data_IF_865444420053
#
_entry.id   IF_865444420053
#
_cell.length_a   1.000
_cell.length_b   1.000
_cell.length_c   1.000
_cell.angle_alpha   90.00
_cell.angle_beta   90.00
_cell.angle_gamma   90.00
#
_symmetry.space_group_name_H-M   'P 1'
#
loop_
_entity.id
_entity.type
_entity.pdbx_description
1 polymer ?
#
# COMPACT_ATOMS: atom_id res chain seq x y z
N UNK A 1 7.06 -31.24 25.70
CA UNK A 1 5.90 -29.86 24.54
C UNK A 1 4.78 -30.25 25.37
N UNK A 2 4.04 -29.76 26.40
CA UNK A 2 2.54 -30.42 26.70
C UNK A 2 1.24 -28.91 25.42
N UNK A 3 1.95 -27.44 24.77
CA UNK A 3 1.06 -27.06 24.07
C UNK A 3 1.33 -27.03 22.79
N UNK A 4 0.50 -26.87 22.37
CA UNK A 4 0.61 -26.57 20.32
C UNK A 4 0.91 -25.33 20.11
N UNK A 5 2.24 -25.63 19.36
CA UNK A 5 3.29 -24.23 18.47
C UNK A 5 2.69 -23.56 18.23
N UNK A 6 1.44 -23.83 17.58
CA UNK A 6 0.80 -22.77 16.72
C UNK A 6 -1.38 -22.67 16.97
N UNK A 7 -1.42 -21.73 16.98
CA UNK A 7 -3.37 -21.71 16.97
C UNK A 7 -3.94 -21.86 15.79
N UNK A 8 -3.40 -21.20 14.48
CA UNK A 8 -3.93 -21.06 13.53
C UNK A 8 -3.27 -22.23 12.01
N UNK A 9 -3.76 -22.40 11.45
CA UNK A 9 -3.35 -23.21 10.22
C UNK A 9 -3.98 -22.55 9.22
N UNK A 10 -2.84 -21.65 8.12
CA UNK A 10 -3.02 -21.21 7.11
C UNK A 10 -2.64 -22.10 5.32
N UNK A 11 -3.96 -22.55 5.02
CA UNK A 11 -3.50 -23.15 4.17
C UNK A 11 -3.51 -22.62 2.52
N UNK A 12 -2.22 -22.13 2.10
CA UNK A 12 -2.57 -21.41 0.64
C UNK A 12 -2.93 -21.66 -0.13
N UNK A 13 -3.42 -20.90 -1.28
CA UNK A 13 -3.44 -21.40 -2.81
C UNK A 13 -2.10 -22.10 -3.74
N UNK A 14 -2.62 -22.62 -4.63
CA UNK A 14 -1.32 -22.97 -5.17
C UNK A 14 -0.92 -22.05 -6.74
N UNK A 15 0.20 -21.55 -6.62
CA UNK A 15 0.19 -20.90 -7.90
C UNK A 15 0.36 -21.77 -9.08
N UNK A 16 -0.37 -21.49 -10.16
CA UNK A 16 -0.67 -22.12 -11.49
C UNK A 16 -0.03 -21.42 -12.82
N UNK A 17 -0.15 -21.51 -13.90
CA UNK A 17 0.10 -21.06 -15.19
C UNK A 17 -1.04 -19.63 -15.34
N UNK A 18 -0.73 -19.19 -16.64
CA UNK A 18 -1.68 -18.04 -16.96
C UNK A 18 -2.96 -19.31 -17.25
N UNK A 19 -2.83 -20.17 -18.20
CA UNK A 19 -3.98 -21.10 -18.12
C UNK A 19 -4.04 -21.94 -17.11
N UNK A 20 -4.08 -21.91 -16.13
CA UNK A 20 -4.59 -22.83 -15.02
C UNK A 20 -4.01 -24.06 -14.58
N UNK A 21 -3.17 -24.58 -15.47
CA UNK A 21 -2.39 -25.22 -15.72
C UNK A 21 -1.51 -25.69 -14.50
N UNK A 22 -0.98 -26.64 -13.98
CA UNK A 22 0.41 -27.38 -13.15
C UNK A 22 1.23 -26.55 -13.85
N UNK A 23 2.21 -25.87 -12.95
CA UNK A 23 3.69 -25.72 -13.69
C UNK A 23 4.67 -27.04 -13.37
N UNK A 24 5.28 -27.70 -14.34
CA UNK A 24 6.40 -28.49 -14.96
C UNK A 24 7.58 -28.33 -14.91
N UNK A 25 8.73 -28.51 -15.27
CA UNK A 25 9.77 -28.11 -16.28
C UNK A 25 9.71 -29.03 -17.59
N UNK A 26 8.41 -30.20 -17.48
CA UNK A 26 8.56 -31.15 -18.82
C UNK A 26 7.31 -30.52 -19.41
N UNK A 27 6.67 -29.51 -19.19
CA UNK A 27 5.33 -28.63 -19.91
C UNK A 27 5.95 -27.32 -20.47
N UNK A 28 7.08 -27.03 -19.86
CA UNK A 28 7.92 -25.70 -20.26
C UNK A 28 7.25 -24.28 -20.13
N UNK A 29 6.35 -24.68 -19.09
CA UNK A 29 5.48 -23.62 -18.76
C UNK A 29 5.84 -22.90 -17.46
N UNK A 30 6.90 -23.37 -16.86
CA UNK A 30 7.53 -22.59 -15.54
C UNK A 30 7.59 -21.38 -15.55
N UNK A 31 7.26 -20.35 -14.18
CA UNK A 31 7.17 -19.26 -14.34
C UNK A 31 8.62 -18.89 -13.19
N UNK A 32 9.77 -18.48 -13.35
CA UNK A 32 10.80 -18.59 -12.68
C UNK A 32 10.44 -17.21 -12.02
N UNK A 33 9.94 -16.76 -10.76
CA UNK A 33 9.63 -15.98 -9.82
C UNK A 33 11.09 -14.94 -9.94
N UNK A 34 12.67 -15.29 -10.25
CA UNK A 34 13.55 -14.64 -10.04
C UNK A 34 13.51 -13.63 -11.64
N UNK A 35 13.12 -14.40 -12.49
CA UNK A 35 13.32 -13.69 -13.80
C UNK A 35 11.94 -12.58 -13.27
N UNK A 36 10.60 -12.61 -12.79
CA UNK A 36 9.50 -12.05 -12.62
C UNK A 36 10.03 -10.70 -11.57
N UNK A 37 11.36 -10.97 -10.57
CA UNK A 37 11.62 -9.67 -9.92
C UNK A 37 12.61 -9.05 -10.63
N UNK A 38 13.55 -9.72 -11.32
CA UNK A 38 14.72 -8.83 -12.25
C UNK A 38 14.09 -7.66 -12.79
N UNK A 39 12.93 -8.19 -13.83
CA UNK A 39 11.84 -7.76 -14.61
C UNK A 39 10.87 -6.42 -14.00
N UNK A 40 10.38 -6.91 -12.72
CA UNK A 40 9.51 -6.10 -12.58
C UNK A 40 9.14 -5.35 -10.89
N UNK A 41 10.27 -6.42 -10.25
CA UNK A 41 10.56 -6.20 -8.56
C UNK A 41 9.66 -7.07 -8.05
N UNK A 42 10.82 -7.29 -6.42
CA UNK A 42 10.25 -8.57 -5.47
C UNK A 42 8.89 -7.66 -4.96
N UNK A 43 8.67 -6.40 -5.09
CA UNK A 43 7.21 -5.94 -4.64
C UNK A 43 6.16 -6.07 -5.56
N UNK A 44 6.38 -6.30 -6.48
CA UNK A 44 5.54 -5.82 -7.57
C UNK A 44 4.51 -7.44 -7.94
N UNK A 45 5.44 -8.40 -7.66
CA UNK A 45 5.51 -10.18 -7.63
C UNK A 45 4.61 -10.31 -6.28
N UNK A 46 5.11 -9.77 -5.10
CA UNK A 46 4.71 -9.96 -3.74
C UNK A 46 3.08 -9.64 -3.95
N UNK A 47 3.04 -8.17 -4.80
CA UNK A 47 1.63 -7.72 -4.34
C UNK A 47 0.40 -8.91 -5.30
N UNK A 48 1.04 -9.07 -6.29
CA UNK A 48 0.18 -9.86 -7.37
C UNK A 48 -0.30 -11.34 -6.57
N UNK A 49 0.95 -11.86 -5.77
CA UNK A 49 0.83 -13.28 -5.27
C UNK A 49 -0.65 -12.93 -4.09
N UNK A 50 -0.57 -11.80 -3.25
CA UNK A 50 -1.20 -11.63 -2.29
C UNK A 50 -2.68 -11.13 -2.41
N UNK A 51 -2.60 -10.31 -3.39
CA UNK A 51 -4.01 -9.82 -4.44
C UNK A 51 -4.76 -10.92 -5.04
N UNK A 52 -4.05 -11.55 -4.91
CA UNK A 52 -4.66 -13.20 -5.59
C UNK A 52 -4.94 -13.91 -4.57
N UNK A 53 -4.27 -13.81 -3.26
CA UNK A 53 -4.53 -15.30 -2.92
C UNK A 53 -6.00 -15.68 -2.02
N UNK A 54 -6.81 -15.72 -2.67
CA UNK A 54 -8.34 -16.44 -2.40
C UNK A 54 -8.23 -17.24 -1.81
N UNK A 55 -9.06 -17.79 -0.62
CA UNK A 55 -9.32 -18.97 0.21
C UNK A 55 -9.94 -19.72 -0.57
N UNK A 56 -9.47 -20.90 -0.73
CA UNK A 56 -9.92 -22.36 -1.58
C UNK A 56 -9.92 -22.25 -3.43
N UNK A 57 -9.01 -21.10 -3.98
CA UNK A 57 -8.94 -20.53 -5.41
C UNK A 57 -7.04 -20.85 -5.20
N UNK A 58 -6.87 -21.04 -6.74
CA UNK A 58 -5.42 -21.24 -6.79
C UNK A 58 -5.22 -20.04 -8.16
N UNK A 59 -4.04 -19.51 -7.33
CA UNK A 59 -3.72 -18.53 -8.32
C UNK A 59 -2.84 -18.45 -10.05
N UNK A 60 -4.17 -17.60 -10.60
CA UNK A 60 -3.24 -18.02 -12.11
C UNK A 60 -2.21 -17.05 -12.12
N UNK A 61 -1.24 -17.41 -12.22
CA UNK A 61 0.20 -16.19 -12.24
C UNK A 61 0.27 -15.79 -13.97
N UNK A 62 0.08 -14.67 -14.30
CA UNK A 62 1.07 -13.84 -15.65
C UNK A 62 1.40 -12.84 -15.57
N UNK A 63 2.40 -12.31 -16.29
CA UNK A 63 3.19 -12.11 -16.36
C UNK A 63 2.51 -10.22 -16.61
N UNK A 64 1.30 -9.93 -17.13
CA UNK A 64 0.88 -8.49 -17.52
C UNK A 64 0.24 -8.79 -15.97
N UNK A 65 0.29 -9.60 -15.05
CA UNK A 65 -0.43 -9.26 -14.04
C UNK A 65 0.64 -8.36 -12.75
N UNK A 66 1.90 -9.01 -12.80
CA UNK A 66 2.60 -8.54 -12.21
C UNK A 66 3.06 -7.09 -12.78
N UNK A 67 3.24 -6.71 -14.09
CA UNK A 67 3.73 -5.64 -14.52
C UNK A 67 2.47 -4.82 -14.18
N UNK A 68 1.39 -4.70 -14.08
CA UNK A 68 0.00 -3.60 -13.79
C UNK A 68 0.81 -3.77 -12.28
N UNK A 69 0.52 -4.51 -11.56
CA UNK A 69 1.18 -4.06 -10.08
C UNK A 69 2.26 -3.32 -9.76
N UNK A 70 3.52 -3.23 -10.69
CA UNK A 70 4.58 -2.52 -11.03
C UNK A 70 3.89 -1.08 -11.48
N UNK A 71 3.34 -0.79 -12.31
CA UNK A 71 2.62 0.33 -12.55
C UNK A 71 2.07 0.68 -11.05
N UNK A 72 1.49 -0.05 -10.27
CA UNK A 72 1.00 0.64 -9.06
C UNK A 72 1.88 1.16 -8.40
N UNK A 73 2.96 0.80 -8.22
CA UNK A 73 4.51 1.10 -7.04
C UNK A 73 4.77 2.30 -8.07
N UNK A 74 4.93 1.98 -9.24
CA UNK A 74 5.45 3.77 -9.88
C UNK A 74 4.66 4.92 -9.09
N UNK A 75 2.94 4.61 -9.16
CA UNK A 75 1.83 5.45 -8.67
C UNK A 75 2.19 5.94 -7.50
N UNK A 76 2.63 5.24 -6.54
CA UNK A 76 3.01 5.33 -5.60
C UNK A 76 4.22 6.73 -5.16
N UNK A 77 5.04 6.17 -5.66
CA UNK A 77 6.40 6.97 -6.23
C UNK A 77 5.97 7.96 -6.32
N UNK A 78 5.81 8.36 -7.30
CA UNK A 78 4.82 9.45 -8.35
C UNK A 78 3.98 10.08 -7.16
N UNK A 79 3.28 10.05 -6.62
CA UNK A 79 2.56 10.40 -5.69
C UNK A 79 3.56 11.08 -4.11
N UNK A 80 4.69 10.17 -4.09
CA UNK A 80 5.46 11.31 -3.11
C UNK A 80 6.12 11.92 -3.66
N UNK A 81 6.58 12.03 -4.90
CA UNK A 81 7.26 12.99 -5.29
C UNK A 81 6.23 14.01 -5.44
N UNK A 82 5.18 14.16 -6.22
CA UNK A 82 4.29 15.35 -6.07
C UNK A 82 4.10 15.82 -4.48
N UNK A 83 4.02 15.49 -3.74
CA UNK A 83 3.95 15.55 -2.39
C UNK A 83 5.14 16.85 -1.52
N UNK A 84 5.91 16.11 -1.86
CA UNK A 84 7.32 16.65 -1.45
C UNK A 84 7.78 17.77 -2.79
N UNK A 85 7.31 17.81 -3.79
CA UNK A 85 7.54 19.59 -4.63
C UNK A 85 6.16 20.35 -4.17
N UNK A 86 5.15 19.81 -3.09
CA UNK A 86 4.38 20.50 -2.98
C UNK A 86 4.67 20.78 -1.31
N UNK A 87 6.11 20.62 -1.38
CA UNK A 87 6.60 21.27 0.38
C UNK A 87 5.43 20.39 1.49
N UNK A 88 5.19 19.40 1.18
CA UNK A 88 4.44 18.66 2.25
C UNK A 88 5.74 18.31 3.28
N UNK A 89 5.76 17.75 4.60
CA UNK A 89 6.71 18.25 5.89
C UNK A 89 6.07 16.40 6.04
N UNK A 90 7.57 15.58 5.88
CA UNK A 90 6.98 14.38 6.43
C UNK A 90 7.47 13.77 7.92
N UNK A 91 8.54 15.14 8.18
CA UNK A 91 9.35 14.82 9.24
C UNK A 91 9.14 14.99 10.70
N UNK A 92 8.04 15.65 10.88
CA UNK A 92 6.84 15.62 12.41
C UNK A 92 5.52 15.30 12.13
N UNK A 93 5.02 14.25 11.00
CA UNK A 93 3.96 13.27 10.58
C UNK A 93 2.68 13.55 12.29
N UNK A 94 1.98 14.37 12.57
CA UNK A 94 0.89 13.99 13.14
C UNK A 94 -1.20 13.66 12.79
N UNK A 95 -1.52 13.51 13.64
CA UNK A 95 -2.90 13.11 13.19
C UNK A 95 -3.68 14.64 12.78
N UNK A 96 -3.86 14.53 11.92
CA UNK A 96 -4.64 16.13 11.73
C UNK A 96 -5.77 16.97 12.57
N UNK A 97 -5.96 17.71 13.13
CA UNK A 97 -6.79 18.48 13.95
C UNK A 97 -7.41 19.36 13.26
N UNK A 98 -8.64 19.60 13.77
CA UNK A 98 -10.03 20.90 13.44
C UNK A 98 -9.98 21.07 12.21
N UNK A 99 -9.99 20.17 11.26
CA UNK A 99 -9.92 20.31 9.66
C UNK A 99 -11.41 20.90 9.32
N UNK A 100 -10.96 21.90 8.26
CA UNK A 100 -11.85 23.08 7.84
C UNK A 100 -12.52 22.77 6.40
N UNK A 101 -11.33 22.44 5.56
CA UNK A 101 -11.64 22.02 4.16
C UNK A 101 -12.08 20.34 3.95
N UNK A 102 -13.35 20.44 3.41
CA UNK A 102 -14.19 19.30 3.29
C UNK A 102 -13.52 18.50 2.00
N UNK A 103 -12.60 18.83 1.20
CA UNK A 103 -11.78 17.49 1.15
C UNK A 103 -10.89 16.93 1.50
N UNK A 104 -10.70 17.82 2.45
CA UNK A 104 -9.29 16.77 3.77
C UNK A 104 -10.31 16.22 4.93
N UNK A 105 -11.59 16.53 5.19
CA UNK A 105 -12.35 15.82 6.18
C UNK A 105 -12.89 14.14 5.27
N UNK A 106 -13.34 14.37 3.68
CA UNK A 106 -13.39 13.45 3.13
C UNK A 106 -12.79 12.51 3.16
N UNK A 107 -11.47 12.59 2.57
CA UNK A 107 -10.26 11.98 2.39
C UNK A 107 -9.74 11.09 3.65
N UNK A 108 -9.90 11.57 4.88
CA UNK A 108 -9.18 11.40 6.03
C UNK A 108 -10.57 10.14 6.65
N UNK A 109 -12.03 10.54 6.17
CA UNK A 109 -12.57 9.54 6.61
C UNK A 109 -12.68 8.49 5.65
N UNK A 110 -12.36 8.34 4.90
CA UNK A 110 -12.00 7.44 3.73
C UNK A 110 -11.37 6.53 4.29
N UNK A 111 -9.67 7.02 4.75
CA UNK A 111 -8.62 6.10 5.31
C UNK A 111 -9.35 5.96 6.73
N UNK A 112 -10.38 5.97 7.77
CA UNK A 112 -10.25 5.39 8.59
C UNK A 112 -10.90 4.21 8.16
N UNK A 113 -12.14 4.10 7.00
CA UNK A 113 -12.77 2.79 6.64
C UNK A 113 -11.78 1.87 6.06
N UNK A 114 -10.59 2.41 4.88
CA UNK A 114 -9.80 1.19 4.90
C UNK A 114 -8.78 0.68 5.80
N UNK A 115 -8.72 1.64 6.60
CA UNK A 115 -7.74 0.48 8.17
C UNK A 115 -8.89 -0.27 8.42
N UNK A 116 -10.05 0.32 8.84
CA UNK A 116 -10.91 -1.15 9.95
C UNK A 116 -11.50 -1.95 9.14
N UNK A 117 -11.05 -2.05 7.33
CA UNK A 117 -11.31 -3.17 6.47
C UNK A 117 -10.20 -3.87 6.60
N UNK A 118 -9.31 -3.13 6.24
CA UNK A 118 -7.78 -3.96 6.32
C UNK A 118 -7.47 -4.46 7.41
N UNK A 119 -7.42 -3.96 8.49
CA UNK A 119 -7.98 -4.71 9.56
C UNK A 119 -8.17 -6.05 10.26
N UNK A 120 -9.60 -6.18 9.82
CA UNK A 120 -10.54 -7.05 9.55
C UNK A 120 -10.01 -8.21 8.67
N UNK A 121 -9.96 -7.45 7.82
CA UNK A 121 -9.33 -8.59 6.25
C UNK A 121 -8.45 -9.26 7.10
N UNK A 122 -7.42 -8.91 7.50
CA UNK A 122 -6.10 -9.33 8.08
C UNK A 122 -6.12 -10.47 9.17
N UNK A 123 -7.10 -9.86 9.97
CA UNK A 123 -7.50 -10.96 10.91
C UNK A 123 -8.42 -12.19 10.86
N UNK A 124 -9.00 -12.18 9.80
CA UNK A 124 -9.46 -13.28 8.78
C UNK A 124 -8.90 -13.89 8.16
N UNK A 125 -7.35 -13.37 7.57
CA UNK A 125 -6.39 -14.12 6.70
C UNK A 125 -7.08 -13.79 5.35
N UNK A 126 -7.52 -12.97 5.03
CA UNK A 126 -8.49 -11.90 3.53
C UNK A 126 -7.42 -11.31 2.83
N UNK A 127 -5.82 -12.20 2.83
CA UNK A 127 -4.91 -10.85 2.23
C UNK A 127 -5.47 -10.50 0.99
N UNK A 128 -5.91 -11.14 0.70
CA UNK A 128 -6.61 -10.95 -0.99
C UNK A 128 -7.80 -9.47 -0.72
N UNK A 129 -8.40 -9.56 -0.03
CA UNK A 129 -9.24 -8.53 0.38
C UNK A 129 -8.65 -7.18 0.49
N UNK A 130 -7.62 -7.62 1.83
CA UNK A 130 -6.71 -6.37 2.40
C UNK A 130 -5.87 -5.72 1.47
N UNK A 131 -5.33 -6.24 0.18
CA UNK A 131 -4.75 -5.89 -0.70
C UNK A 131 -5.97 -4.77 -1.69
N UNK A 132 -6.62 -5.60 -2.05
CA UNK A 132 -7.45 -4.96 -3.07
C UNK A 132 -7.99 -2.93 -2.34
N UNK A 133 -8.76 -3.61 -1.19
CA UNK A 133 -8.97 -2.15 -0.67
C UNK A 133 -8.34 -1.12 -0.46
N UNK A 134 -6.59 -1.54 -0.24
CA UNK A 134 -5.82 -0.32 0.25
C UNK A 134 -5.62 -0.28 -1.40
N UNK A 135 -5.51 -1.06 -2.95
CA UNK A 135 -5.33 -0.61 -3.93
C UNK A 135 -6.01 0.43 -4.32
N UNK A 136 -7.46 -0.10 -3.60
CA UNK A 136 -8.44 0.85 -4.52
C UNK A 136 -8.41 2.20 -3.93
N UNK A 137 -7.95 2.50 -2.67
CA UNK A 137 -7.78 3.74 -1.92
C UNK A 137 -6.52 4.61 -2.41
N UNK A 138 -5.26 3.67 -2.41
CA UNK A 138 -4.43 4.41 -3.24
C UNK A 138 -4.59 4.92 -4.51
N UNK A 139 -5.09 4.07 -4.98
CA UNK A 139 -4.69 4.54 -6.80
C UNK A 139 -6.17 5.04 -6.52
N UNK A 140 -7.52 4.93 -6.35
CA UNK A 140 -8.57 5.83 -6.97
C UNK A 140 -8.52 6.65 -5.99
N UNK A 141 -9.05 6.94 -4.70
CA UNK A 141 -9.45 8.07 -3.62
C UNK A 141 -8.64 8.93 -3.55
N UNK A 142 -7.12 8.42 -3.21
CA UNK A 142 -6.00 9.43 -2.78
C UNK A 142 -5.19 9.66 -4.21
N UNK A 143 -4.81 9.19 -5.28
CA UNK A 143 -4.37 9.51 -5.97
C UNK A 143 -4.78 10.31 -7.42
N UNK A 144 -6.18 9.30 -7.93
CA UNK A 144 -6.76 10.07 -8.70
C UNK A 144 -7.80 11.32 -8.50
N UNK A 145 -8.02 11.09 -7.44
CA UNK A 145 -9.47 12.01 -6.90
C UNK A 145 -8.64 13.11 -5.87
N UNK A 146 -7.93 12.91 -4.73
CA UNK A 146 -7.92 13.84 -3.87
C UNK A 146 -6.90 14.51 -4.28
N UNK A 147 -5.05 13.94 -4.94
CA UNK A 147 -4.39 14.77 -4.95
C UNK A 147 -4.41 15.60 -6.04
N UNK A 148 -5.39 15.28 -7.55
CA UNK A 148 -6.15 16.02 -8.43
C UNK A 148 -6.77 16.76 -7.85
N UNK A 149 -7.24 16.92 -7.43
CA UNK A 149 -8.27 18.31 -6.20
C UNK A 149 -7.43 18.78 -5.41
N UNK A 150 -6.48 18.78 -4.80
CA UNK A 150 -5.47 19.28 -4.44
C UNK A 150 -4.57 19.89 -4.69
N UNK A 151 -4.71 20.25 -5.96
CA UNK A 151 -3.80 21.08 -6.98
C UNK A 151 -4.00 22.32 -6.72
N UNK A 152 -5.32 22.41 -7.08
CA UNK A 152 -6.13 24.19 -6.55
C UNK A 152 -5.63 24.61 -5.40
N UNK A 153 -5.72 23.74 -4.56
CA UNK A 153 -5.51 24.55 -3.02
C UNK A 153 -4.18 24.56 -3.12
N UNK A 154 -3.14 24.18 -3.44
CA UNK A 154 -1.57 23.65 -3.88
C UNK A 154 -1.53 24.95 -4.13
N UNK A 155 -1.97 25.62 -5.50
CA UNK A 155 -1.68 26.67 -6.29
C UNK A 155 -2.23 28.00 -5.56
N UNK A 156 -3.56 27.67 -4.95
CA UNK A 156 -4.20 29.08 -4.13
C UNK A 156 -3.31 30.21 -3.37
N UNK A 157 -3.53 31.35 -3.67
CA UNK A 157 -2.80 32.19 -2.24
C UNK A 157 -3.37 31.95 -0.74
N UNK A 158 -4.27 31.28 -0.45
CA UNK A 158 -4.80 30.98 0.60
C UNK A 158 -3.80 29.47 1.36
N UNK A 159 -2.71 30.78 2.22
CA UNK A 159 -1.67 29.72 2.58
C UNK A 159 -2.30 28.95 3.95
N UNK A 160 -3.50 29.55 4.78
CA UNK A 160 -3.98 27.74 5.80
C UNK A 160 -4.82 27.28 5.40
N UNK A 161 -5.24 27.35 3.63
CA UNK A 161 -5.76 25.97 3.17
C UNK A 161 -4.94 24.91 3.09
N UNK A 162 -3.80 25.83 2.69
CA UNK A 162 -2.63 24.99 1.73
C UNK A 162 -1.80 24.45 2.71
N UNK A 163 -1.72 24.95 4.08
CA UNK A 163 -1.16 24.30 5.36
C UNK A 163 -1.85 23.48 5.75
N UNK A 164 -2.83 23.23 6.58
CA UNK A 164 -4.10 22.62 6.33
C UNK A 164 -3.61 21.42 5.30
N UNK A 165 -4.00 21.36 4.03
CA UNK A 165 -3.94 20.30 2.44
C UNK A 165 -2.61 19.40 2.75
N UNK A 166 -1.40 20.40 2.99
CA UNK A 166 -0.23 19.95 3.11
C UNK A 166 -0.06 18.54 4.58
N UNK A 167 -0.95 18.97 5.80
CA UNK A 167 -0.75 18.31 6.92
C UNK A 167 -1.47 17.26 6.76
N UNK A 168 -2.82 17.30 6.38
CA UNK A 168 -3.63 16.17 5.69
C UNK A 168 -2.91 15.04 4.77
N UNK A 169 -2.71 15.48 3.59
CA UNK A 169 -1.23 14.83 2.75
C UNK A 169 -0.12 14.12 3.42
N UNK A 170 0.37 14.77 3.96
CA UNK A 170 1.58 14.27 4.57
C UNK A 170 1.16 13.29 5.49
N UNK A 171 -0.23 13.29 6.23
CA UNK A 171 -0.74 12.13 7.39
C UNK A 171 -1.55 10.76 6.89
N UNK A 172 -2.20 11.42 5.49
CA UNK A 172 -2.31 9.84 5.19
C UNK A 172 -1.55 9.28 3.85
N UNK A 173 -0.58 9.80 3.52
CA UNK A 173 0.88 9.19 2.77
C UNK A 173 1.25 8.45 3.82
N UNK A 174 1.66 8.70 5.26
CA UNK A 174 2.50 8.15 5.88
C UNK A 174 1.36 6.98 6.45
N UNK A 175 0.11 6.66 6.19
CA UNK A 175 -0.63 5.83 7.11
C UNK A 175 -1.04 4.69 5.81
N UNK A 176 -0.98 5.59 4.65
CA UNK A 176 -0.69 4.61 2.90
C UNK A 176 0.43 3.81 3.24
N UNK A 177 2.04 4.26 3.68
CA UNK A 177 2.82 3.39 3.86
C UNK A 177 3.08 2.04 4.74
N UNK A 178 2.65 2.45 5.94
CA UNK A 178 2.43 1.34 7.38
C UNK A 178 1.59 0.76 6.45
N UNK A 179 0.23 0.77 5.71
CA UNK A 179 -1.01 0.00 5.50
C UNK A 179 0.02 -1.17 4.61
N UNK A 180 0.58 -0.25 3.38
CA UNK A 180 0.76 -1.14 2.49
C UNK A 180 2.15 -2.26 2.57
N UNK A 181 2.83 -1.53 3.85
CA UNK A 181 4.27 -2.55 3.70
C UNK A 181 4.20 -3.63 4.20
N UNK A 182 3.47 -4.87 4.58
CA UNK A 182 3.40 -5.92 4.71
C UNK A 182 3.55 -6.87 3.66
N UNK A 183 3.26 -5.61 2.34
CA UNK A 183 2.96 -6.33 0.45
C UNK A 183 3.72 -5.92 -0.08
N UNK A 184 4.19 -4.58 -0.05
CA UNK A 184 5.40 -3.92 -0.66
C UNK A 184 6.71 -3.32 0.36
N UNK A 185 7.17 -4.30 0.78
CA UNK A 185 8.20 -3.83 1.93
C UNK A 185 9.48 -2.83 1.78
N UNK A 186 9.70 -3.11 -0.02
CA UNK A 186 10.86 -2.84 -0.08
C UNK A 186 10.83 -1.12 -1.16
N UNK A 187 9.84 -0.91 -1.62
CA UNK A 187 9.12 0.32 -1.86
C UNK A 187 9.00 1.52 -1.03
N UNK A 188 8.15 0.78 0.24
CA UNK A 188 7.33 1.62 1.31
C UNK A 188 9.18 2.33 2.48
N UNK A 189 9.68 1.39 2.63
CA UNK A 189 10.96 1.51 3.38
C UNK A 189 11.57 2.34 2.72
N UNK A 190 12.06 2.63 1.67
CA UNK A 190 12.62 3.79 0.68
C UNK A 190 12.06 4.59 0.80
N UNK A 191 10.74 4.79 0.61
CA UNK A 191 10.01 5.86 0.52
C UNK A 191 10.25 6.52 2.34
N UNK A 192 10.10 5.42 3.36
CA UNK A 192 10.26 5.96 4.22
C UNK A 192 11.35 6.86 4.83
N UNK A 193 12.70 6.02 4.39
CA UNK A 193 13.81 6.73 4.71
C UNK A 193 14.60 8.22 4.39
N UNK A 194 13.92 8.03 2.51
CA UNK A 194 14.08 9.14 1.78
C UNK A 194 13.18 10.30 2.37
N UNK A 195 12.36 10.45 2.84
CA UNK A 195 11.62 11.41 3.23
C UNK A 195 11.67 11.67 5.12
N UNK A 196 12.74 10.98 5.75
CA UNK A 196 12.97 10.85 7.26
C UNK A 196 11.50 11.18 8.04
N UNK A 197 10.30 10.30 7.85
CA UNK A 197 9.19 10.65 8.42
C UNK A 197 9.42 10.23 10.13
N UNK A 198 10.60 9.53 10.59
CA UNK A 198 11.00 9.40 11.64
C UNK A 198 12.68 10.66 11.62
N UNK A 199 12.24 11.62 12.40
CA UNK A 199 13.25 12.81 12.60
C UNK A 199 14.69 12.26 12.59
N UNK A 200 14.76 11.13 13.88
CA UNK A 200 16.00 10.28 14.36
C UNK A 200 16.84 10.21 13.00
N UNK A 201 15.79 9.25 11.70
CA UNK A 201 16.60 8.66 10.58
C UNK A 201 16.87 7.37 11.01
N UNK A 202 16.69 6.40 11.99
CA UNK A 202 17.24 5.29 12.60
C UNK A 202 16.08 4.69 12.69
N UNK A 203 14.85 5.05 12.53
CA UNK A 203 13.36 4.05 12.63
C UNK A 203 13.12 3.62 11.13
N UNK A 204 13.08 2.11 10.97
CA UNK A 204 12.21 1.57 10.42
C UNK A 204 10.48 1.42 10.31
N UNK A 205 10.33 1.28 9.03
CA UNK A 205 8.85 1.49 8.92
C UNK A 205 8.49 0.24 9.17
N UNK A 206 9.30 -0.84 9.92
CA UNK A 206 9.15 -2.12 9.91
C UNK A 206 8.32 -1.99 11.21
N UNK A 207 9.15 -1.45 12.31
CA UNK A 207 9.20 -1.13 13.50
C UNK A 207 7.81 -0.02 14.09
N UNK A 208 7.23 0.28 12.78
CA UNK A 208 6.06 1.41 13.15
C UNK A 208 4.95 0.60 13.63
N UNK A 209 4.40 1.03 14.71
CA UNK A 209 2.94 0.59 15.15
C UNK A 209 1.43 0.64 13.76
N UNK A 210 1.24 -0.35 13.80
CA UNK A 210 -0.10 -0.58 13.12
C UNK A 210 -1.08 0.86 13.07
N UNK A 211 -1.52 0.80 12.10
CA UNK A 211 -2.44 2.15 12.55
C UNK A 211 -4.00 1.86 12.53
N UNK A 212 -4.42 2.17 13.66
CA UNK A 212 -6.04 2.10 14.14
C UNK A 212 -6.94 2.68 13.58
N UNK A 213 -8.02 2.55 13.40
CA UNK A 213 -8.88 2.69 12.53
C UNK A 213 -9.42 4.16 14.02
N UNK A 214 -9.21 4.47 14.76
CA UNK A 214 -9.58 5.59 15.58
C UNK A 214 -9.36 6.78 15.07
#
# INVERSE_FOLDING_TARGET
>A
LNKEPFKDIYVHALVRDEKGQKMSKSKGNVIDPLELIEKYSADALRFTLLSMASPGRDVKLSEDRVKGYRNFLNKIWNANNFLTQNKCDFGDVKKPENIKLTINKWILSELVKVKNHTENSLKNYRFDEAAKIIYQFVWHSFCDWYLELSKTIYYSENKTSKDETRGVSAYIFREILILLHPFIPFVTEKIWLKNKFDKSGKDFLMLTNWPTGQ
#
